data_IF_231398720601
#
_entry.id   IF_231398720601
#
_cell.length_a   1.000
_cell.length_b   1.000
_cell.length_c   1.000
_cell.angle_alpha   90.00
_cell.angle_beta   90.00
_cell.angle_gamma   90.00
#
_symmetry.space_group_name_H-M   'P 1'
#
loop_
_entity.id
_entity.type
_entity.pdbx_description
1 polymer ?
#
# COMPACT_ATOMS: atom_id res chain seq x y z
N UNK A 1 32.19 -34.51 8.95
CA UNK A 1 31.98 -34.24 7.41
C UNK A 1 30.33 -34.37 7.98
N UNK A 2 29.59 -34.89 8.42
CA UNK A 2 28.07 -34.97 7.96
C UNK A 2 27.78 -33.69 8.23
N UNK A 3 27.88 -32.96 9.06
CA UNK A 3 27.49 -31.68 9.72
C UNK A 3 27.18 -30.54 8.63
N UNK A 4 28.31 -30.50 7.21
CA UNK A 4 28.03 -29.67 6.22
C UNK A 4 27.36 -29.42 5.70
N UNK A 5 26.89 -30.85 5.30
CA UNK A 5 26.31 -31.21 4.45
C UNK A 5 24.53 -30.97 4.91
N UNK A 6 24.41 -30.83 6.33
CA UNK A 6 22.85 -30.13 6.55
C UNK A 6 22.66 -28.93 6.51
N UNK A 7 24.19 -28.29 6.75
CA UNK A 7 23.71 -26.50 5.97
C UNK A 7 24.05 -26.15 4.69
N UNK A 8 23.90 -27.29 3.80
CA UNK A 8 23.73 -26.93 1.96
C UNK A 8 22.88 -26.95 1.72
N UNK A 9 22.30 -28.07 2.48
CA UNK A 9 20.46 -28.42 2.15
C UNK A 9 19.76 -27.43 2.60
N UNK A 10 19.79 -26.25 4.00
CA UNK A 10 19.13 -25.63 3.95
C UNK A 10 19.41 -24.30 3.49
N UNK A 11 20.53 -24.31 2.59
CA UNK A 11 20.53 -22.93 2.30
C UNK A 11 20.02 -23.08 0.61
N UNK A 12 19.79 -24.30 0.21
CA UNK A 12 19.19 -24.46 -1.54
C UNK A 12 17.52 -24.32 -1.34
N UNK A 13 16.92 -24.41 -0.22
CA UNK A 13 15.91 -24.47 0.21
C UNK A 13 15.21 -22.99 0.58
N UNK A 14 16.06 -22.07 0.80
CA UNK A 14 15.48 -20.38 0.95
C UNK A 14 15.60 -19.90 -0.44
N UNK A 15 16.35 -20.00 -1.53
CA UNK A 15 16.51 -19.54 -2.78
C UNK A 15 15.63 -19.79 -3.69
N UNK A 16 14.79 -20.46 -2.98
CA UNK A 16 13.10 -20.86 -4.00
C UNK A 16 12.37 -20.03 -3.51
N UNK A 17 12.09 -19.67 -2.63
CA UNK A 17 11.00 -18.40 -2.11
C UNK A 17 11.03 -17.03 -2.34
N UNK A 18 12.07 -16.92 -2.77
CA UNK A 18 12.27 -15.02 -3.12
C UNK A 18 11.78 -14.41 -4.79
N UNK A 19 11.50 -15.59 -5.82
CA UNK A 19 11.82 -15.22 -6.71
C UNK A 19 10.06 -14.98 -7.45
N UNK A 20 9.00 -15.38 -6.35
CA UNK A 20 7.82 -15.33 -7.02
C UNK A 20 6.73 -13.86 -6.59
N UNK A 21 7.55 -13.17 -6.38
CA UNK A 21 6.88 -11.58 -5.91
C UNK A 21 7.43 -10.33 -6.06
N UNK A 22 7.82 -10.75 -7.48
CA UNK A 22 7.81 -9.19 -8.75
C UNK A 22 6.80 -9.77 -9.96
N UNK A 23 6.25 -9.41 -10.22
CA UNK A 23 5.36 -8.82 -11.52
C UNK A 23 3.81 -8.37 -11.20
N UNK A 24 3.91 -6.86 -11.94
CA UNK A 24 2.87 -6.52 -11.99
C UNK A 24 2.40 -5.18 -11.24
N UNK A 25 2.77 -4.00 -11.67
CA UNK A 25 2.08 -2.42 -10.97
C UNK A 25 1.89 -1.64 -12.20
N UNK A 26 0.82 -1.91 -13.62
CA UNK A 26 0.78 -0.84 -14.01
C UNK A 26 -0.53 -0.60 -14.87
N UNK A 27 -1.50 0.01 -14.47
CA UNK A 27 -2.71 0.95 -15.65
C UNK A 27 -3.23 1.86 -14.69
N UNK A 28 -3.42 2.48 -14.88
CA UNK A 28 -4.14 4.21 -14.62
C UNK A 28 -5.06 3.98 -15.58
N UNK A 29 -6.18 3.63 -15.94
CA UNK A 29 -7.26 5.63 -16.68
C UNK A 29 -8.61 4.96 -16.57
N UNK A 30 -9.13 6.09 -16.35
CA UNK A 30 -10.80 5.92 -16.85
C UNK A 30 -11.44 6.55 -15.32
N UNK A 31 -11.65 7.83 -16.00
CA UNK A 31 -12.60 8.48 -15.16
C UNK A 31 -13.99 8.64 -15.65
N UNK A 32 -15.24 8.32 -15.12
CA UNK A 32 -16.18 8.75 -15.50
C UNK A 32 -17.07 8.88 -14.58
N UNK A 33 -17.58 10.44 -15.12
CA UNK A 33 -18.49 11.13 -14.61
C UNK A 33 -20.02 10.66 -14.58
N UNK A 34 -20.94 10.61 -13.62
CA UNK A 34 -22.22 10.24 -13.83
C UNK A 34 -22.81 10.73 -12.68
N UNK A 35 -23.29 11.81 -13.15
CA UNK A 35 -24.03 12.65 -12.27
C UNK A 35 -25.38 11.51 -12.38
N UNK A 36 -25.98 11.64 -10.90
CA UNK A 36 -26.89 10.97 -10.92
C UNK A 36 -28.36 12.23 -9.75
N UNK A 37 -29.21 12.86 -11.25
CA UNK A 37 -30.26 13.76 -10.98
C UNK A 37 -30.90 13.15 -9.32
N UNK A 38 -31.17 13.94 -8.42
CA UNK A 38 -32.23 13.76 -7.59
C UNK A 38 -33.70 13.58 -8.40
N UNK A 39 -34.37 13.05 -8.33
CA UNK A 39 -36.23 13.19 -8.49
C UNK A 39 -36.86 12.75 -7.58
N UNK A 40 -37.17 13.06 -6.65
CA UNK A 40 -38.26 12.78 -5.23
C UNK A 40 -39.28 13.12 -5.90
N UNK A 41 -40.20 11.74 -5.95
CA UNK A 41 -41.69 11.75 -5.80
C UNK A 41 -42.78 12.88 -5.91
N UNK A 42 -44.07 12.57 -6.61
CA UNK A 42 -44.86 13.29 -6.79
C UNK A 42 -46.29 11.93 -6.89
N UNK A 43 -46.99 11.29 -5.69
CA UNK A 43 -48.25 10.52 -6.19
C UNK A 43 -49.63 11.66 -7.03
N UNK A 44 -49.95 11.18 -7.38
CA UNK A 44 -51.27 11.21 -7.91
C UNK A 44 -52.26 10.63 -8.75
N UNK A 45 -53.19 9.59 -8.42
CA UNK A 45 -54.14 8.79 -8.87
C UNK A 45 -55.00 8.80 -10.29
N UNK A 46 -56.07 7.46 -10.09
CA UNK A 46 -56.49 7.19 -10.89
C UNK A 46 -56.57 6.78 -12.67
N UNK A 47 -56.71 5.27 -12.23
CA UNK A 47 -57.64 4.65 -13.27
C UNK A 47 -57.19 3.09 -13.86
N UNK A 48 -58.28 2.08 -12.83
CA UNK A 48 -58.89 0.52 -13.34
C UNK A 48 -58.65 -0.18 -14.78
N UNK A 49 -57.82 -1.09 -15.06
CA UNK A 49 -57.85 -1.95 -15.86
C UNK A 49 -56.95 -2.96 -15.35
N UNK A 50 -57.89 -3.99 -15.35
CA UNK A 50 -57.63 -5.72 -14.65
C UNK A 50 -56.09 -6.05 -15.03
N UNK A 51 -55.24 -6.98 -14.04
CA UNK A 51 -53.96 -7.74 -14.99
C UNK A 51 -54.48 -9.11 -15.03
N UNK A 52 -54.47 -9.74 -16.31
CA UNK A 52 -54.33 -11.36 -16.79
C UNK A 52 -53.04 -11.41 -16.74
N UNK A 53 -52.85 -12.83 -15.99
CA UNK A 53 -51.64 -13.02 -15.92
C UNK A 53 -51.15 -13.53 -16.45
N UNK A 54 -49.43 -12.81 -16.40
CA UNK A 54 -48.45 -12.95 -17.37
C UNK A 54 -46.91 -12.53 -16.32
N UNK A 55 -46.73 -14.41 -15.95
CA UNK A 55 -44.99 -14.69 -15.74
C UNK A 55 -44.10 -14.00 -16.93
N UNK A 56 -43.08 -13.73 -16.18
CA UNK A 56 -42.09 -13.35 -17.26
C UNK A 56 -41.95 -11.88 -17.91
N UNK A 57 -41.81 -10.77 -17.65
CA UNK A 57 -41.08 -9.97 -17.85
C UNK A 57 -39.95 -8.55 -17.64
N UNK A 58 -39.44 -9.06 -16.16
CA UNK A 58 -38.42 -8.13 -15.74
C UNK A 58 -36.89 -8.48 -16.12
N UNK A 59 -36.42 -9.46 -17.90
CA UNK A 59 -35.33 -9.16 -17.87
C UNK A 59 -34.83 -7.72 -18.37
N UNK A 60 -35.31 -6.99 -18.25
CA UNK A 60 -34.84 -5.73 -19.39
C UNK A 60 -34.73 -4.85 -18.04
N UNK A 61 -34.92 -4.24 -17.10
CA UNK A 61 -34.78 -3.46 -16.40
C UNK A 61 -33.76 -3.34 -15.56
N UNK A 62 -32.98 -2.53 -15.66
CA UNK A 62 -31.30 -2.99 -14.71
C UNK A 62 -31.58 -2.84 -13.41
N UNK A 63 -31.75 -4.16 -12.66
CA UNK A 63 -32.12 -4.87 -11.31
C UNK A 63 -31.10 -3.94 -10.31
N UNK A 64 -31.14 -3.26 -9.96
CA UNK A 64 -30.56 -2.59 -8.55
C UNK A 64 -30.03 -3.27 -8.03
N UNK A 65 -28.88 -4.08 -7.39
CA UNK A 65 -28.93 -5.22 -6.41
C UNK A 65 -29.15 -4.75 -5.12
N UNK A 66 -29.66 -5.71 -4.20
CA UNK A 66 -29.87 -4.89 -2.49
C UNK A 66 -29.05 -6.04 -1.31
N UNK A 67 -28.43 -5.65 -0.79
CA UNK A 67 -27.80 -6.44 0.48
C UNK A 67 -28.66 -6.39 1.69
N UNK A 68 -28.53 -7.54 2.23
CA UNK A 68 -28.98 -8.12 3.12
C UNK A 68 -27.74 -8.78 4.40
N UNK A 69 -28.00 -7.61 5.81
CA UNK A 69 -27.20 -8.46 6.48
C UNK A 69 -27.99 -8.98 8.06
N UNK A 70 -27.26 -9.87 8.03
CA UNK A 70 -27.74 -10.98 9.12
C UNK A 70 -26.38 -10.48 10.45
N UNK A 71 -27.50 -10.55 11.31
CA UNK A 71 -26.83 -10.08 12.76
C UNK A 71 -26.50 -11.26 13.64
N UNK A 72 -27.42 -11.94 13.29
CA UNK A 72 -27.23 -13.61 14.18
C UNK A 72 -27.22 -14.90 13.21
N UNK A 73 -25.87 -15.53 13.53
CA UNK A 73 -25.94 -17.07 12.42
C UNK A 73 -25.28 -17.97 13.28
N UNK A 74 -26.56 -18.73 13.17
CA UNK A 74 -26.92 -20.54 13.94
C UNK A 74 -25.43 -21.30 13.48
N UNK A 75 -25.17 -22.08 14.49
CA UNK A 75 -23.64 -22.57 14.83
C UNK A 75 -24.09 -23.61 13.90
N UNK A 76 -22.95 -23.79 12.49
CA UNK A 76 -22.61 -24.40 11.97
C UNK A 76 -23.78 -24.62 10.04
N UNK A 77 -24.21 -23.16 10.25
CA UNK A 77 -24.66 -22.47 9.26
C UNK A 77 -23.66 -22.38 8.03
N UNK A 78 -23.90 -22.94 6.84
CA UNK A 78 -23.19 -22.82 5.88
C UNK A 78 -23.28 -22.11 4.57
N UNK A 79 -22.70 -21.09 3.98
CA UNK A 79 -23.42 -20.21 3.07
C UNK A 79 -24.10 -20.83 2.07
N UNK A 80 -23.37 -21.77 1.32
CA UNK A 80 -24.49 -23.13 0.92
C UNK A 80 -25.73 -23.50 1.26
N UNK A 81 -26.22 -23.58 2.55
CA UNK A 81 -27.17 -23.82 2.99
C UNK A 81 -27.89 -22.47 3.18
N UNK A 82 -27.70 -21.11 3.77
CA UNK A 82 -28.00 -19.90 3.73
C UNK A 82 -28.84 -19.80 1.94
N UNK A 83 -27.80 -19.77 1.22
CA UNK A 83 -28.54 -19.70 -0.62
C UNK A 83 -29.24 -20.57 -0.67
N UNK A 84 -29.53 -21.62 -0.41
CA UNK A 84 -30.66 -22.63 -0.73
C UNK A 84 -31.90 -22.33 0.18
N UNK A 85 -31.96 -21.74 1.54
CA UNK A 85 -32.96 -21.26 1.90
C UNK A 85 -33.88 -19.73 1.78
N UNK A 86 -32.91 -19.27 1.32
CA UNK A 86 -33.27 -17.52 0.79
C UNK A 86 -33.35 -17.86 -0.78
N UNK A 87 -33.04 -18.97 -1.34
CA UNK A 87 -32.93 -19.12 -2.69
C UNK A 87 -34.83 -18.99 -3.07
N UNK A 88 -35.11 -19.80 -2.05
CA UNK A 88 -36.81 -19.50 -2.35
C UNK A 88 -37.53 -18.21 -2.46
N UNK A 89 -37.27 -17.31 -2.37
CA UNK A 89 -37.71 -15.87 -1.95
C UNK A 89 -37.07 -15.30 -2.79
N UNK A 90 -35.91 -15.32 -3.40
CA UNK A 90 -35.43 -14.86 -5.03
C UNK A 90 -33.75 -14.93 -5.48
N UNK A 91 -33.62 -14.47 -6.25
CA UNK A 91 -32.36 -14.71 -6.83
C UNK A 91 -31.34 -14.18 -5.81
N UNK A 92 -30.46 -14.69 -5.50
CA UNK A 92 -29.40 -14.51 -4.10
C UNK A 92 -27.80 -15.15 -5.29
N UNK A 93 -27.72 -13.77 -4.95
CA UNK A 93 -25.67 -13.28 -5.85
C UNK A 93 -24.83 -13.58 -4.34
N UNK A 94 -23.98 -12.77 -4.30
CA UNK A 94 -22.91 -12.95 -3.20
C UNK A 94 -23.40 -13.13 -2.00
N UNK A 95 -22.66 -14.04 -1.09
CA UNK A 95 -22.81 -14.39 0.28
C UNK A 95 -21.36 -14.25 1.18
N UNK A 96 -21.25 -13.35 1.92
CA UNK A 96 -19.97 -13.31 3.08
C UNK A 96 -20.48 -13.65 4.41
N UNK A 97 -19.97 -14.68 5.30
CA UNK A 97 -20.36 -14.79 6.72
C UNK A 97 -18.69 -14.40 7.33
N UNK A 98 -18.82 -13.35 8.34
CA UNK A 98 -17.89 -12.61 8.46
C UNK A 98 -17.66 -14.10 10.02
N UNK A 99 -16.56 -14.97 9.98
CA UNK A 99 -15.96 -15.99 10.72
C UNK A 99 -15.73 -15.46 11.78
N UNK A 100 -15.47 -15.74 13.23
CA UNK A 100 -15.30 -15.43 14.89
C UNK A 100 -13.70 -14.94 14.52
N UNK A 101 -13.61 -14.31 15.31
CA UNK A 101 -12.33 -13.92 15.66
C UNK A 101 -11.16 -14.91 15.76
N UNK A 102 -9.75 -14.91 15.27
CA UNK A 102 -8.91 -15.88 15.29
C UNK A 102 -8.51 -16.22 16.73
N UNK A 103 -8.45 -15.72 17.73
CA UNK A 103 -8.01 -15.50 18.99
C UNK A 103 -9.07 -16.85 19.37
N UNK A 104 -10.58 -16.64 19.71
CA UNK A 104 -11.53 -17.10 19.99
C UNK A 104 -11.62 -18.95 19.43
N UNK A 105 -11.25 -18.78 17.75
CA UNK A 105 -11.35 -19.61 17.40
C UNK A 105 -10.02 -20.73 17.88
N UNK A 106 -8.73 -20.01 18.38
CA UNK A 106 -7.56 -20.83 18.72
C UNK A 106 -8.19 -21.52 19.67
N UNK A 107 -8.61 -20.45 20.78
CA UNK A 107 -9.09 -20.81 22.26
C UNK A 107 -10.19 -21.88 21.97
N UNK A 108 -11.07 -22.06 21.16
CA UNK A 108 -12.23 -23.20 21.08
C UNK A 108 -10.72 -24.47 20.08
N UNK A 109 -10.33 -24.10 19.51
CA UNK A 109 -9.34 -25.31 19.34
C UNK A 109 -8.51 -26.16 19.97
N UNK A 110 -7.65 -25.17 21.18
CA UNK A 110 -7.64 -25.79 22.46
C UNK A 110 -8.12 -26.67 23.56
N UNK A 111 -9.44 -26.50 23.09
CA UNK A 111 -10.61 -26.91 24.24
C UNK A 111 -11.20 -28.50 22.98
N UNK A 112 -10.52 -28.53 21.77
CA UNK A 112 -11.03 -29.81 21.05
C UNK A 112 -12.06 -29.73 20.25
N UNK A 113 -13.06 -28.32 20.38
CA UNK A 113 -13.57 -27.62 18.97
C UNK A 113 -12.82 -27.08 18.04
N UNK A 114 -13.22 -28.09 16.71
CA UNK A 114 -12.56 -27.59 15.27
C UNK A 114 -13.00 -27.22 14.56
N UNK A 115 -14.60 -26.18 15.22
CA UNK A 115 -16.00 -25.40 14.64
C UNK A 115 -15.49 -24.10 14.40
N UNK A 116 -15.80 -23.97 12.86
CA UNK A 116 -15.73 -22.00 13.16
C UNK A 116 -17.38 -21.85 12.97
N UNK A 117 -17.83 -20.90 14.05
CA UNK A 117 -18.77 -20.35 13.71
C UNK A 117 -18.57 -19.01 13.18
N UNK A 118 -20.28 -18.30 13.00
CA UNK A 118 -19.79 -17.27 12.08
C UNK A 118 -20.70 -16.43 13.03
N UNK A 119 -20.14 -14.37 13.43
CA UNK A 119 -20.51 -13.65 13.68
C UNK A 119 -21.67 -13.07 12.92
N UNK A 120 -20.84 -12.75 12.05
CA UNK A 120 -22.16 -11.27 11.04
C UNK A 120 -22.02 -12.20 9.93
N UNK A 121 -23.26 -12.00 8.75
CA UNK A 121 -23.25 -12.22 7.42
C UNK A 121 -23.77 -10.98 6.30
N UNK A 122 -23.41 -11.14 5.55
CA UNK A 122 -23.85 -10.02 4.51
C UNK A 122 -24.02 -11.04 2.91
N UNK A 123 -25.51 -11.16 2.53
CA UNK A 123 -26.41 -11.64 1.07
C UNK A 123 -26.46 -10.15 0.66
N UNK A 124 -26.34 -10.49 -0.78
CA UNK A 124 -26.41 -9.67 -1.89
C UNK A 124 -27.69 -10.28 -2.70
N UNK A 125 -28.90 -9.97 -2.83
CA UNK A 125 -30.57 -10.52 -4.02
C UNK A 125 -29.90 -9.74 -5.08
N UNK A 126 -30.44 -10.32 -6.51
CA UNK A 126 -29.96 -9.87 -7.75
C UNK A 126 -31.29 -7.83 -7.61
N UNK A 127 -32.24 -7.90 -7.01
CA UNK A 127 -33.23 -6.94 -6.81
C UNK A 127 -33.25 -6.72 -4.92
N UNK A 128 -33.12 -5.10 -5.23
CA UNK A 128 -33.39 -4.25 -3.60
C UNK A 128 -35.18 -4.34 -3.06
N UNK A 129 -35.89 -4.85 -4.08
CA UNK A 129 -37.18 -4.99 -4.06
C UNK A 129 -37.26 -5.94 -3.30
N UNK A 130 -36.73 -7.32 -3.50
CA UNK A 130 -36.90 -8.67 -2.80
C UNK A 130 -36.27 -8.65 -1.63
N UNK A 131 -35.13 -8.04 -1.81
CA UNK A 131 -34.15 -7.83 -0.60
C UNK A 131 -34.54 -7.11 1.00
N UNK A 132 -35.83 -5.89 0.71
CA UNK A 132 -36.79 -5.07 1.03
C UNK A 132 -37.86 -6.06 1.96
N UNK A 133 -38.73 -6.99 1.06
CA UNK A 133 -39.57 -7.87 1.16
C UNK A 133 -39.00 -8.60 2.32
N UNK A 134 -38.27 -9.77 1.74
CA UNK A 134 -37.28 -10.63 2.83
C UNK A 134 -37.02 -10.79 4.43
N UNK A 135 -36.84 -9.09 4.14
CA UNK A 135 -36.17 -8.24 5.69
C UNK A 135 -37.88 -8.00 6.37
N UNK A 136 -38.62 -7.71 5.60
CA UNK A 136 -40.16 -7.24 6.38
C UNK A 136 -40.19 -8.76 6.73
N UNK A 137 -40.49 -9.55 5.84
CA UNK A 137 -41.12 -10.68 6.39
C UNK A 137 -40.16 -11.71 7.12
N UNK A 138 -39.00 -12.22 7.20
CA UNK A 138 -38.37 -13.09 7.16
C UNK A 138 -37.25 -12.78 9.25
N UNK A 139 -37.47 -11.20 8.71
CA UNK A 139 -36.91 -10.92 10.25
C UNK A 139 -37.63 -10.85 11.26
N UNK A 140 -36.78 -11.40 12.57
CA UNK A 140 -37.79 -12.81 13.71
C UNK A 140 -38.91 -13.57 13.26
N UNK A 141 -38.42 -14.49 12.34
CA UNK A 141 -39.32 -15.36 12.05
C UNK A 141 -38.38 -17.11 12.25
N UNK A 142 -38.55 -17.83 13.22
CA UNK A 142 -38.43 -18.74 13.15
C UNK A 142 -37.31 -19.75 11.73
N UNK A 143 -36.14 -19.96 11.71
CA UNK A 143 -35.35 -20.56 10.63
C UNK A 143 -35.66 -21.84 9.94
N UNK A 144 -36.20 -22.79 11.42
CA UNK A 144 -36.66 -24.19 10.79
C UNK A 144 -38.58 -24.15 10.99
N UNK A 145 -38.79 -24.33 9.55
CA UNK A 145 -40.85 -24.67 9.87
C UNK A 145 -40.92 -26.21 10.60
N UNK A 146 -39.94 -26.95 10.59
CA UNK A 146 -40.14 -28.73 11.25
C UNK A 146 -39.23 -28.53 12.75
N UNK A 147 -39.74 -29.12 13.66
CA UNK A 147 -39.73 -29.44 15.11
C UNK A 147 -38.00 -29.96 14.91
N UNK A 148 -37.94 -30.89 13.86
CA UNK A 148 -36.67 -31.70 13.99
C UNK A 148 -35.99 -31.14 12.95
N UNK A 149 -36.01 -30.21 12.53
CA UNK A 149 -35.08 -29.25 11.53
C UNK A 149 -33.87 -28.76 12.70
N UNK A 150 -32.34 -29.03 12.27
CA UNK A 150 -31.57 -28.30 12.82
C UNK A 150 -31.17 -27.23 13.72
N UNK A 151 -32.03 -26.55 12.73
CA UNK A 151 -32.26 -24.72 13.22
C UNK A 151 -33.59 -24.20 13.52
N UNK A 152 -34.23 -25.34 14.22
CA UNK A 152 -35.63 -24.91 14.83
C UNK A 152 -35.56 -24.17 15.63
N UNK A 153 -35.00 -23.84 16.60
CA UNK A 153 -35.27 -23.04 17.81
C UNK A 153 -34.60 -21.33 17.70
N UNK A 154 -33.50 -21.42 16.12
CA UNK A 154 -32.86 -20.18 15.77
C UNK A 154 -34.07 -19.09 15.20
N UNK A 155 -33.43 -18.08 15.82
CA UNK A 155 -34.80 -16.80 14.70
C UNK A 155 -33.56 -16.39 13.82
N UNK A 156 -34.13 -15.91 12.52
CA UNK A 156 -33.70 -14.88 11.42
C UNK A 156 -33.48 -13.58 12.21
N UNK A 157 -32.51 -13.08 12.10
CA UNK A 157 -31.76 -11.93 12.94
C UNK A 157 -31.08 -11.13 11.52
N UNK A 158 -32.10 -10.74 10.43
CA UNK A 158 -32.34 -9.95 9.09
C UNK A 158 -32.08 -8.52 9.15
N UNK A 159 -31.14 -7.05 8.51
CA UNK A 159 -31.61 -6.19 8.24
C UNK A 159 -31.30 -5.84 6.73
N UNK A 160 -32.09 -5.13 6.02
CA UNK A 160 -32.09 -4.47 5.09
C UNK A 160 -31.27 -3.01 4.48
N UNK A 161 -29.96 -2.78 4.15
CA UNK A 161 -29.04 -1.75 4.43
C UNK A 161 -29.96 -1.10 2.71
N UNK A 162 -29.72 0.28 3.25
CA UNK A 162 -30.04 1.10 2.23
C UNK A 162 -28.74 1.40 1.46
N UNK A 163 -28.90 2.06 0.20
CA UNK A 163 -27.46 2.61 -0.40
C UNK A 163 -26.16 1.37 -0.03
N UNK A 164 -26.29 0.79 0.33
CA UNK A 164 -25.42 -0.03 0.44
C UNK A 164 -24.67 -0.93 -0.62
N UNK A 165 -23.61 -1.10 -1.22
CA UNK A 165 -23.31 -2.09 -2.53
C UNK A 165 -22.58 -3.06 -1.54
N UNK A 166 -22.05 -3.63 -2.65
CA UNK A 166 -20.93 -5.21 -2.42
C UNK A 166 -19.77 -4.31 -1.58
N UNK A 167 -19.52 -3.85 -2.82
CA UNK A 167 -18.10 -2.63 -3.22
C UNK A 167 -17.52 -2.08 -1.88
N UNK A 168 -18.73 -1.53 -1.01
CA UNK A 168 -18.36 -0.86 0.25
C UNK A 168 -18.13 -1.86 1.50
N UNK A 169 -18.62 -3.30 1.13
CA UNK A 169 -18.18 -4.24 2.26
C UNK A 169 -16.68 -4.60 1.90
N UNK A 170 -16.01 -4.97 0.79
CA UNK A 170 -14.87 -5.28 0.30
C UNK A 170 -14.19 -4.61 0.84
N UNK A 171 -14.10 -3.17 0.60
CA UNK A 171 -13.59 -1.79 0.03
C UNK A 171 -12.95 -1.56 1.69
N UNK A 172 -14.31 -1.93 3.02
CA UNK A 172 -14.05 -1.79 4.34
C UNK A 172 -13.05 -2.35 4.53
N UNK A 173 -13.05 -3.70 4.22
CA UNK A 173 -12.82 -4.87 4.84
C UNK A 173 -10.61 -5.00 4.42
N UNK A 174 -10.71 -4.21 3.09
CA UNK A 174 -9.30 -4.00 2.26
C UNK A 174 -9.27 -2.88 2.88
N UNK A 175 -9.52 -2.24 3.42
CA UNK A 175 -8.92 -0.83 3.74
C UNK A 175 -7.96 -1.59 5.24
N UNK A 176 -9.30 -2.02 6.19
CA UNK A 176 -8.50 -2.48 7.41
C UNK A 176 -7.24 -2.78 7.67
N UNK A 177 -7.64 -4.50 6.83
CA UNK A 177 -6.08 -4.84 6.48
C UNK A 177 -4.75 -4.27 5.93
N UNK A 178 -4.95 -3.06 4.86
CA UNK A 178 -4.00 -2.60 4.19
C UNK A 178 -3.53 -1.22 5.46
N UNK A 179 -4.25 -0.99 6.37
CA UNK A 179 -4.09 -0.14 7.45
C UNK A 179 -3.13 -1.09 8.56
N UNK A 180 -3.37 -2.24 8.83
CA UNK A 180 -2.55 -2.94 9.71
C UNK A 180 -1.31 -3.49 9.03
N UNK A 181 -1.04 -4.05 8.22
CA UNK A 181 0.44 -4.47 7.15
C UNK A 181 0.76 -3.55 7.23
N UNK A 182 0.58 -1.64 6.84
CA UNK A 182 1.17 -0.83 6.53
C UNK A 182 2.21 -0.16 8.08
N UNK A 183 0.98 -0.70 9.23
CA UNK A 183 1.66 -0.27 10.59
C UNK A 183 2.49 -1.28 11.12
N UNK A 184 2.39 -2.71 10.87
CA UNK A 184 3.42 -3.79 10.29
C UNK A 184 4.50 -3.51 10.01
N UNK A 185 4.63 -3.55 8.69
CA UNK A 185 5.78 -2.88 8.00
C UNK A 185 6.29 -1.67 8.32
N UNK A 186 6.03 -0.94 8.99
CA UNK A 186 6.40 0.38 9.44
C UNK A 186 7.40 0.32 10.90
N UNK A 187 6.45 -0.59 11.79
CA UNK A 187 7.23 -1.06 12.96
C UNK A 187 8.14 -2.06 12.52
N UNK A 188 8.16 -3.29 11.55
CA UNK A 188 9.38 -4.16 10.96
C UNK A 188 10.46 -3.29 10.72
N UNK A 189 10.05 -2.19 9.54
CA UNK A 189 10.90 -1.65 9.38
C UNK A 189 12.04 -0.53 10.47
N UNK A 190 11.24 -0.12 11.42
CA UNK A 190 12.09 0.65 12.10
C UNK A 190 12.76 -0.42 12.90
N UNK A 191 12.55 -1.57 13.58
CA UNK A 191 13.09 -2.15 14.37
C UNK A 191 14.56 -2.94 13.08
N UNK A 192 14.31 -3.23 12.24
CA UNK A 192 15.31 -3.48 11.36
C UNK A 192 16.19 -2.62 11.23
N UNK A 193 16.19 -1.39 10.74
CA UNK A 193 17.15 -0.04 10.93
C UNK A 193 17.73 0.26 11.91
N UNK A 194 17.23 -0.21 13.21
CA UNK A 194 18.16 -0.22 14.55
C UNK A 194 19.31 -0.99 14.39
N UNK A 195 18.75 -2.65 14.21
CA UNK A 195 19.24 -3.55 14.48
C UNK A 195 20.51 -3.44 13.58
N UNK A 196 20.05 -3.20 11.71
CA UNK A 196 20.94 -3.30 10.87
C UNK A 196 22.34 -2.08 11.28
N UNK A 197 21.71 -0.91 11.68
CA UNK A 197 22.41 0.15 12.70
C UNK A 197 23.54 -0.35 13.63
N UNK A 198 23.38 -0.90 14.77
CA UNK A 198 23.94 -1.80 15.53
C UNK A 198 25.28 -2.80 14.42
N UNK A 199 24.84 -3.48 14.00
CA UNK A 199 25.37 -4.84 13.31
C UNK A 199 26.51 -4.09 12.11
N UNK A 200 26.13 -2.89 11.60
CA UNK A 200 27.08 -2.04 10.65
C UNK A 200 28.25 -1.38 11.71
N UNK A 201 27.67 -0.70 12.99
CA UNK A 201 29.03 -0.33 13.65
C UNK A 201 29.74 -1.42 14.49
N UNK A 202 28.98 -2.43 15.20
CA UNK A 202 29.88 -3.82 15.44
C UNK A 202 30.85 -4.50 14.35
N UNK A 203 30.58 -4.39 13.08
CA UNK A 203 31.48 -4.43 11.86
C UNK A 203 32.36 -3.63 11.33
N UNK A 204 31.88 -2.50 11.50
CA UNK A 204 32.92 -1.14 11.94
C UNK A 204 33.78 -1.06 12.65
N UNK A 205 33.69 -1.24 14.02
CA UNK A 205 34.65 -1.45 15.30
C UNK A 205 35.32 -2.92 15.03
N UNK A 206 35.22 -3.74 14.73
CA UNK A 206 35.64 -5.22 14.47
C UNK A 206 36.82 -5.11 13.22
N UNK A 207 36.33 -4.47 11.95
CA UNK A 207 36.83 -3.74 11.27
C UNK A 207 38.48 -2.67 11.85
N UNK A 208 37.81 -1.69 12.40
CA UNK A 208 39.03 -0.97 12.70
C UNK A 208 39.90 -1.40 13.73
N UNK A 209 39.17 -2.30 14.46
CA UNK A 209 40.40 -2.91 15.68
C UNK A 209 41.17 -4.20 14.88
N UNK A 210 41.02 -4.85 13.54
CA UNK A 210 41.85 -5.38 13.02
C UNK A 210 42.78 -4.72 11.94
N UNK A 211 42.51 -3.53 11.84
CA UNK A 211 43.00 -2.71 11.28
C UNK A 211 44.38 -2.31 12.34
N UNK A 212 44.04 -1.41 13.40
CA UNK A 212 44.92 -1.40 14.47
C UNK A 212 45.92 -2.40 14.66
N UNK A 213 45.03 -3.55 14.94
CA UNK A 213 46.27 -4.48 15.46
C UNK A 213 47.23 -5.01 14.14
N UNK A 214 46.72 -4.56 12.54
CA UNK A 214 47.74 -4.77 11.83
C UNK A 214 48.63 -3.38 11.93
N UNK A 215 48.34 -2.61 12.00
CA UNK A 215 49.44 -0.88 11.99
C UNK A 215 50.40 -0.81 13.06
N UNK A 216 49.84 -1.48 14.50
CA UNK A 216 50.75 -1.59 15.70
C UNK A 216 51.34 -3.36 15.00
N UNK A 217 51.45 -4.14 14.44
CA UNK A 217 52.78 -4.97 14.47
C UNK A 217 53.67 -4.04 13.38
N UNK A 218 53.14 -3.56 12.52
CA UNK A 218 54.24 -2.80 11.19
C UNK A 218 54.97 -1.43 11.62
N UNK A 219 54.59 -1.48 13.03
CA UNK A 219 55.41 -0.10 13.74
C UNK A 219 54.94 1.43 13.64
N UNK A 220 53.70 1.55 13.15
CA UNK A 220 53.12 2.38 12.48
C UNK A 220 52.43 3.79 14.03
N UNK A 221 53.02 4.32 14.68
CA UNK A 221 52.13 4.99 15.70
C UNK A 221 50.83 5.63 14.83
N UNK A 222 50.09 4.91 15.80
CA UNK A 222 48.26 5.67 15.71
C UNK A 222 48.14 6.92 16.59
N UNK A 223 48.68 8.11 15.49
CA UNK A 223 47.63 9.19 15.75
C UNK A 223 46.09 8.66 15.96
N UNK A 224 45.69 8.61 17.18
CA UNK A 224 44.01 9.21 17.39
C UNK A 224 43.71 10.28 17.49
N UNK A 225 43.53 10.66 15.87
CA UNK A 225 42.80 11.82 15.37
C UNK A 225 42.12 12.10 16.47
N UNK A 226 41.68 12.74 17.03
CA UNK A 226 40.81 13.80 17.77
C UNK A 226 40.07 14.56 16.38
N UNK A 227 38.46 14.27 17.60
CA UNK A 227 37.33 14.64 16.74
C UNK A 227 37.37 16.26 16.55
N UNK A 228 37.94 16.53 15.24
CA UNK A 228 37.84 18.07 14.99
C UNK A 228 36.40 18.76 14.78
N UNK A 229 36.01 19.00 15.64
CA UNK A 229 34.39 19.83 15.50
C UNK A 229 34.74 20.28 14.80
N UNK A 230 34.22 19.94 12.68
CA UNK A 230 33.92 21.35 11.51
C UNK A 230 32.78 21.42 12.04
N UNK A 231 33.05 22.79 12.30
CA UNK A 231 32.02 24.06 12.56
C UNK A 231 31.31 24.60 11.02
N UNK A 232 29.96 23.80 11.12
CA UNK A 232 29.78 24.55 9.24
C UNK A 232 30.10 26.03 9.52
N UNK A 233 30.64 26.47 8.32
CA UNK A 233 30.57 27.77 7.88
C UNK A 233 29.59 28.51 7.73
N UNK A 234 29.63 30.04 8.75
CA UNK A 234 28.48 30.87 8.69
C UNK A 234 28.50 31.23 7.03
N UNK A 235 27.42 31.80 7.06
CA UNK A 235 26.80 32.27 5.89
C UNK A 235 27.55 33.33 5.31
N UNK A 236 28.44 34.25 6.14
CA UNK A 236 29.27 35.30 5.88
C UNK A 236 30.67 34.75 5.49
N UNK A 237 31.06 33.68 6.16
CA UNK A 237 32.19 33.14 5.52
C UNK A 237 32.21 32.41 4.15
N UNK A 238 31.04 31.99 3.50
CA UNK A 238 30.37 31.50 2.73
C UNK A 238 30.62 32.48 1.56
N UNK A 239 30.39 33.90 1.91
CA UNK A 239 30.52 34.86 1.11
C UNK A 239 31.38 35.70 0.74
N UNK A 240 32.72 35.70 1.89
CA UNK A 240 33.81 36.36 2.45
C UNK A 240 34.57 34.65 0.79
N UNK A 241 34.91 33.79 0.66
CA UNK A 241 34.97 32.83 -0.06
C UNK A 241 34.20 32.67 -1.37
N UNK A 242 33.33 33.09 -1.26
CA UNK A 242 32.87 33.43 -2.80
C UNK A 242 33.99 34.43 -3.94
N UNK A 243 33.63 35.74 -2.89
CA UNK A 243 34.26 36.84 -2.94
C UNK A 243 35.96 36.50 -3.29
N UNK A 244 36.18 36.20 -2.13
CA UNK A 244 38.02 35.89 -2.68
C UNK A 244 38.24 34.90 -4.04
N UNK A 245 37.74 34.13 -3.97
CA UNK A 245 37.38 33.43 -5.21
C UNK A 245 36.79 34.27 -6.31
N UNK A 246 36.32 34.96 -6.44
CA UNK A 246 36.06 36.06 -7.88
C UNK A 246 37.33 37.12 -8.12
N UNK A 247 38.03 37.23 -6.83
CA UNK A 247 39.34 38.06 -6.95
C UNK A 247 40.41 37.45 -7.29
N UNK A 248 40.93 36.22 -6.93
CA UNK A 248 41.33 35.53 -7.48
C UNK A 248 41.15 35.41 -9.14
N UNK A 249 40.74 34.93 -9.62
CA UNK A 249 40.25 34.80 -11.20
C UNK A 249 40.17 35.83 -11.33
N UNK A 250 39.99 37.62 -11.25
CA UNK A 250 39.99 38.70 -11.89
C UNK A 250 40.99 38.84 -11.80
N UNK A 251 41.93 38.78 -10.49
CA UNK A 251 43.16 39.11 -10.77
C UNK A 251 44.06 37.98 -11.51
N UNK A 252 44.44 36.50 -12.06
CA UNK A 252 43.98 36.23 -13.06
C UNK A 252 44.45 36.46 -14.44
N UNK A 253 42.80 37.04 -14.33
CA UNK A 253 42.38 37.49 -16.10
C UNK A 253 43.32 38.87 -16.18
N UNK A 254 43.71 39.41 -15.54
CA UNK A 254 44.69 40.89 -15.36
C UNK A 254 46.24 40.66 -15.80
N UNK A 255 46.53 39.26 -14.91
CA UNK A 255 48.00 38.96 -15.13
C UNK A 255 48.15 38.06 -15.92
N UNK A 256 46.98 37.38 -16.95
CA UNK A 256 46.91 37.43 -18.56
C UNK A 256 46.65 38.34 -19.70
N UNK A 257 46.40 39.63 -19.07
CA UNK A 257 46.32 40.69 -20.25
C UNK A 257 47.36 41.33 -20.08
N UNK A 258 47.85 41.71 -19.09
CA UNK A 258 49.36 42.02 -19.17
C UNK A 258 50.27 41.38 -19.42
N UNK A 259 50.50 40.20 -19.80
CA UNK A 259 51.05 39.05 -20.44
C UNK A 259 51.24 39.05 -21.80
N UNK A 260 50.25 39.13 -21.92
CA UNK A 260 49.52 39.39 -23.59
C UNK A 260 50.04 40.75 -24.29
N UNK A 261 49.84 41.79 -23.26
CA UNK A 261 49.95 43.06 -23.87
C UNK A 261 51.74 43.60 -23.83
N UNK A 262 52.39 42.84 -23.25
CA UNK A 262 53.49 42.59 -23.11
C UNK A 262 54.45 41.83 -24.35
N UNK A 263 53.81 40.85 -24.38
CA UNK A 263 54.37 40.00 -25.71
C UNK A 263 53.70 40.88 -27.04
N UNK A 264 52.69 41.85 -26.59
CA UNK A 264 52.44 42.45 -28.06
C UNK A 264 53.61 43.83 -28.23
N UNK A 265 53.77 44.35 -27.33
CA UNK A 265 54.89 45.33 -27.20
C UNK A 265 56.17 44.74 -27.80
N UNK A 266 56.57 43.61 -27.74
CA UNK A 266 57.77 43.38 -27.91
C UNK A 266 57.50 43.13 -29.92
N UNK A 267 56.89 43.15 -30.42
CA UNK A 267 56.22 42.72 -31.85
C UNK A 267 55.98 43.90 -32.32
N UNK A 268 55.36 45.08 -31.91
CA UNK A 268 55.37 46.40 -32.62
C UNK A 268 56.31 46.83 -32.86
N UNK A 269 57.83 46.74 -32.39
CA UNK A 269 59.02 47.60 -32.87
C UNK A 269 59.27 46.38 -34.39
N UNK A 270 59.22 45.28 -34.40
CA UNK A 270 59.48 44.40 -35.19
C UNK A 270 58.43 45.20 -36.65
N UNK A 271 56.81 45.38 -36.25
CA UNK A 271 56.31 45.70 -37.01
C UNK A 271 56.09 47.49 -37.59
N UNK A 272 56.95 47.85 -36.64
CA UNK A 272 57.44 49.70 -37.18
C UNK A 272 58.62 49.40 -37.99
N UNK A 273 59.45 48.85 -38.28
CA UNK A 273 60.90 48.37 -38.87
C UNK A 273 60.19 47.79 -40.02
N UNK A 274 59.32 46.87 -40.05
CA UNK A 274 58.95 46.33 -41.39
C UNK A 274 57.62 47.15 -42.10
N UNK A 275 56.89 48.28 -41.45
CA UNK A 275 56.03 49.04 -42.45
C UNK A 275 56.23 50.36 -42.56
N UNK A 276 57.41 50.92 -41.72
CA UNK A 276 57.80 52.23 -41.86
C UNK A 276 59.20 52.42 -42.65
N UNK A 277 60.09 50.98 -43.20
CA UNK A 277 60.90 51.16 -43.80
C UNK A 277 60.77 51.55 -45.51
N UNK A 278 59.67 52.13 -45.44
CA UNK A 278 59.03 52.49 -47.29
C UNK A 278 59.12 53.76 -47.80
N UNK A 279 59.16 54.80 -46.71
CA UNK A 279 58.70 56.05 -46.43
C UNK A 279 60.29 57.45 -46.81
N UNK A 280 61.64 56.57 -46.78
CA UNK A 280 62.86 57.30 -46.85
C UNK A 280 63.42 56.85 -48.13
N UNK A 281 62.73 57.96 -49.41
CA UNK A 281 63.09 58.15 -50.64
C UNK A 281 63.03 59.60 -50.80
#
# INVERSE_FOLDING_TARGET
MQRKEEDRKTAAQRDRDEEEEKEGTAAERGGNDEEEEDDDDKDADDKKKKPKHKMSSCLDRKCIPGILYLGHIPPRLRPKHLRNLLSAYGEVGRIFLQPEDQQVRKRKRKSGLRRCDFTEGWVEFRDKRVAKQVAASLHNTPMGNRKRQRFSSDLWSMKYLHRFQWTHLSERLAYEQTILQQRLRTEVSQAKRETNFYLNNVEKSSHLDKLRRKRQRDGQQVEEKMWDFSQRQTEEEIQIKKKRKKDSVSQEHLDKARLIQQKSQSNVSLLVKIFNSSQSE
#
